data_IF_606890201496
#
_entry.id   IF_606890201496
#
_cell.length_a   1.000
_cell.length_b   1.000
_cell.length_c   1.000
_cell.angle_alpha   90.00
_cell.angle_beta   90.00
_cell.angle_gamma   90.00
#
_symmetry.space_group_name_H-M   'P 1'
#
loop_
_entity.id
_entity.type
_entity.pdbx_description
1 polymer ?
#
# COMPACT_ATOMS: atom_id res chain seq x y z
N UNK A 1 9.14 -4.08 43.80
CA UNK A 1 8.51 -3.69 43.13
C UNK A 1 8.73 -3.91 41.36
N UNK A 2 7.24 -4.55 40.99
CA UNK A 2 7.93 -4.45 39.70
C UNK A 2 7.48 -4.33 38.61
N UNK A 3 8.05 -4.54 37.52
CA UNK A 3 6.95 -3.66 35.91
C UNK A 3 5.86 -3.81 34.84
N UNK A 4 5.54 -4.97 36.23
CA UNK A 4 4.21 -5.98 35.38
C UNK A 4 3.41 -5.51 33.80
N UNK A 5 3.09 -4.35 34.61
CA UNK A 5 2.21 -3.80 33.64
C UNK A 5 2.08 -3.10 32.17
N UNK A 6 3.54 -2.59 31.80
CA UNK A 6 3.96 -2.78 30.75
C UNK A 6 3.76 -3.94 29.95
N UNK A 7 4.45 -5.11 30.56
CA UNK A 7 4.67 -6.14 29.73
C UNK A 7 3.80 -7.14 30.05
N UNK A 8 2.71 -6.93 30.98
CA UNK A 8 1.71 -7.69 30.97
C UNK A 8 0.56 -7.07 30.69
N UNK A 9 0.14 -5.82 30.12
CA UNK A 9 -0.91 -4.98 29.22
C UNK A 9 -0.81 -5.51 27.50
N UNK A 10 -1.31 -6.72 27.65
CA UNK A 10 -1.32 -6.98 26.26
C UNK A 10 -2.41 -6.17 25.25
N UNK A 11 -3.57 -5.78 25.86
CA UNK A 11 -4.48 -5.27 25.22
C UNK A 11 -3.91 -3.03 24.54
N UNK A 12 -3.17 -2.58 25.50
CA UNK A 12 -2.60 -1.71 25.11
C UNK A 12 -1.72 -1.16 24.33
N UNK A 13 -0.59 -2.26 24.38
CA UNK A 13 0.65 -2.90 23.86
C UNK A 13 0.20 -3.38 22.46
N UNK A 14 -0.46 -4.28 22.27
CA UNK A 14 -0.82 -4.91 21.09
C UNK A 14 -1.74 -3.86 20.24
N UNK A 15 -2.08 -3.30 20.83
CA UNK A 15 -3.41 -2.02 20.12
C UNK A 15 -2.62 -0.57 19.88
N UNK A 16 -1.84 -0.74 20.38
CA UNK A 16 -0.77 0.20 19.48
C UNK A 16 0.34 0.23 18.41
N UNK A 17 0.93 -1.41 18.81
CA UNK A 17 1.56 -2.20 17.72
C UNK A 17 0.46 -2.52 16.38
N UNK A 18 -0.72 -2.57 16.77
CA UNK A 18 -1.62 -2.98 15.67
C UNK A 18 -1.70 -1.67 15.03
N UNK A 19 -1.88 -0.42 15.58
CA UNK A 19 -2.20 0.77 15.05
C UNK A 19 -0.87 1.16 14.24
N UNK A 20 -0.07 0.99 14.62
CA UNK A 20 1.25 1.39 13.69
C UNK A 20 1.30 0.46 12.36
N UNK A 21 1.14 -0.93 12.55
CA UNK A 21 1.11 -1.54 11.52
C UNK A 21 0.23 -1.39 10.44
N UNK A 22 -0.85 -0.71 11.02
CA UNK A 22 -1.58 -0.19 9.58
C UNK A 22 -1.46 1.24 9.44
N UNK A 23 -1.00 2.20 10.15
CA UNK A 23 -0.50 3.29 9.87
C UNK A 23 0.33 3.08 8.72
N UNK A 24 1.29 2.21 8.83
CA UNK A 24 2.96 2.15 7.91
C UNK A 24 2.03 1.53 6.38
N UNK A 25 0.62 0.31 6.32
CA UNK A 25 0.31 0.11 5.19
C UNK A 25 -0.26 1.48 4.50
N UNK A 26 -1.30 2.44 5.41
CA UNK A 26 -1.68 3.40 4.90
C UNK A 26 -0.57 4.40 4.09
N UNK A 27 0.50 4.67 5.13
CA UNK A 27 1.42 5.52 4.22
C UNK A 27 2.03 4.88 2.70
N UNK A 28 2.26 3.68 2.80
CA UNK A 28 2.74 2.74 1.78
C UNK A 28 1.47 2.77 0.32
N UNK A 29 0.39 2.63 1.06
CA UNK A 29 -0.35 2.84 0.02
C UNK A 29 -0.54 4.04 -1.13
N UNK A 30 -0.35 5.42 -0.04
CA UNK A 30 -0.28 6.80 -0.43
C UNK A 30 0.77 6.82 -1.33
N UNK A 31 1.69 6.16 -0.36
CA UNK A 31 3.09 6.24 -2.00
C UNK A 31 3.04 5.62 -2.89
N UNK A 32 2.26 4.20 -3.48
CA UNK A 32 2.25 3.57 -4.07
C UNK A 32 1.22 4.12 -5.26
N UNK A 33 -0.06 4.79 -4.53
CA UNK A 33 -0.58 5.24 -5.50
C UNK A 33 -0.23 6.73 -6.25
N UNK A 34 0.11 7.45 -5.34
CA UNK A 34 1.26 8.31 -6.02
C UNK A 34 2.29 8.06 -6.95
N UNK A 35 3.26 6.97 -7.05
CA UNK A 35 3.79 6.26 -7.69
C UNK A 35 2.88 6.23 -9.62
N UNK A 36 2.16 5.44 -9.26
CA UNK A 36 1.19 5.44 -10.26
C UNK A 36 0.62 6.02 -11.16
N UNK A 37 0.32 7.45 -10.17
CA UNK A 37 -0.21 8.64 -10.79
C UNK A 37 0.80 9.13 -11.56
N UNK A 38 1.70 9.14 -11.05
CA UNK A 38 2.72 9.90 -12.45
C UNK A 38 3.10 8.48 -13.21
N UNK A 39 3.08 7.57 -12.81
CA UNK A 39 3.11 6.46 -14.15
C UNK A 39 2.53 6.73 -14.98
N UNK A 40 0.67 7.47 -14.82
CA UNK A 40 -0.19 7.32 -15.83
C UNK A 40 0.04 8.65 -16.38
N UNK A 41 0.70 9.62 -15.69
CA UNK A 41 1.14 10.66 -16.45
C UNK A 41 2.16 10.68 -17.61
N UNK A 42 3.13 9.86 -17.82
CA UNK A 42 4.39 9.45 -18.07
C UNK A 42 4.52 7.76 -18.96
N UNK A 43 3.11 7.33 -18.85
CA UNK A 43 2.64 6.35 -19.41
C UNK A 43 2.70 6.43 -21.15
N UNK A 44 3.28 5.58 -21.98
CA UNK A 44 2.58 5.30 -23.33
C UNK A 44 1.04 5.18 -23.32
N UNK A 45 0.51 5.10 -24.33
CA UNK A 45 -0.86 5.26 -24.64
C UNK A 45 -1.28 2.95 -24.28
N UNK A 46 -0.19 2.51 -24.19
CA UNK A 46 -0.67 1.06 -24.28
C UNK A 46 -0.63 0.89 -22.68
N UNK A 47 0.40 1.17 -21.73
CA UNK A 47 0.18 0.86 -20.54
C UNK A 47 -0.78 1.93 -19.98
N UNK A 48 -0.97 3.43 -19.96
CA UNK A 48 -1.37 4.23 -19.57
C UNK A 48 -3.13 3.88 -18.77
N UNK A 49 -3.89 2.85 -19.49
CA UNK A 49 -4.76 2.20 -18.66
C UNK A 49 -4.55 0.95 -17.62
N UNK A 50 -3.53 0.38 -17.99
CA UNK A 50 -3.15 -0.29 -17.00
C UNK A 50 -2.79 0.66 -15.81
N UNK A 51 -1.98 1.39 -15.94
CA UNK A 51 -1.19 2.18 -14.88
C UNK A 51 -2.76 3.22 -14.05
N UNK A 52 -3.62 3.39 -14.29
CA UNK A 52 -4.86 3.92 -13.97
C UNK A 52 -5.35 2.83 -13.18
N UNK A 53 -5.26 1.68 -13.88
CA UNK A 53 -6.26 0.84 -12.27
C UNK A 53 -5.37 0.70 -11.42
N UNK A 54 -4.16 0.88 -11.78
CA UNK A 54 -3.62 0.53 -10.23
C UNK A 54 -3.74 1.76 -9.44
N UNK A 55 -3.45 2.48 -10.02
CA UNK A 55 -4.24 4.17 -9.08
C UNK A 55 -5.22 3.93 -8.99
N UNK A 56 -6.38 3.94 -9.18
CA UNK A 56 -7.73 3.68 -8.89
C UNK A 56 -7.90 2.84 -7.51
N UNK A 57 -6.94 1.48 -8.03
CA UNK A 57 -7.24 0.74 -6.61
C UNK A 57 -6.73 0.94 -5.42
N UNK A 58 -5.19 1.69 -5.71
CA UNK A 58 -4.52 2.25 -4.35
C UNK A 58 -5.39 3.64 -4.16
N UNK A 59 -6.14 4.39 -4.50
CA UNK A 59 -7.22 5.32 -4.05
C UNK A 59 -8.24 4.92 -3.06
N UNK A 60 -8.89 4.03 -3.66
CA UNK A 60 -9.99 3.32 -3.00
C UNK A 60 -9.42 2.84 -1.85
N UNK A 61 -8.33 1.66 -1.77
CA UNK A 61 -7.73 1.42 -0.69
C UNK A 61 -7.18 2.17 0.25
N UNK A 62 -6.55 3.75 0.09
CA UNK A 62 -6.18 4.53 1.12
C UNK A 62 -7.38 5.20 1.15
N UNK A 63 -8.50 5.71 1.24
CA UNK A 63 -9.57 6.15 1.47
C UNK A 63 -10.23 5.21 2.45
N UNK A 64 -9.81 3.61 2.77
CA UNK A 64 -10.46 2.82 3.36
C UNK A 64 -9.28 2.68 4.67
N UNK A 65 -7.95 2.72 4.50
CA UNK A 65 -7.14 2.69 5.08
C UNK A 65 -7.32 3.71 5.94
N UNK A 66 -7.42 4.95 5.47
CA UNK A 66 -7.68 6.34 6.36
C UNK A 66 -8.37 6.52 7.34
N UNK A 67 -10.18 5.46 6.95
CA UNK A 67 -11.11 5.46 8.10
C UNK A 67 -10.45 4.22 9.13
N UNK A 68 -9.89 3.50 8.55
CA UNK A 68 -9.91 2.59 9.85
C UNK A 68 -8.61 3.06 10.82
N UNK A 69 -7.90 3.47 10.28
CA UNK A 69 -6.54 4.52 11.10
C UNK A 69 -7.85 5.67 12.41
N UNK A 70 -8.53 6.00 11.46
CA UNK A 70 -9.62 7.24 12.29
C UNK A 70 -10.24 6.31 13.50
N UNK A 71 -10.62 4.95 12.94
CA UNK A 71 -11.41 4.48 13.97
C UNK A 71 -10.81 3.52 14.84
N UNK A 72 -9.18 3.77 14.83
CA UNK A 72 -8.66 2.78 15.75
C UNK A 72 -7.94 3.91 16.19
N UNK A 73 -8.22 5.67 16.64
CA UNK A 73 -7.66 6.72 17.29
C UNK A 73 -6.53 7.38 16.60
N UNK A 74 -6.07 6.48 15.49
CA UNK A 74 -5.26 7.36 15.26
C UNK A 74 -5.29 8.37 13.98
N UNK A 75 -4.36 9.63 14.22
CA UNK A 75 -4.41 10.77 13.21
C UNK A 75 -3.87 9.82 11.98
N UNK A 76 -4.34 9.83 10.87
CA UNK A 76 -3.52 9.55 9.28
C UNK A 76 -2.60 10.59 8.57
N UNK A 77 -1.85 10.35 8.16
CA UNK A 77 -0.91 10.58 7.65
C UNK A 77 -1.08 11.13 6.21
N UNK A 78 -1.20 12.08 5.59
CA UNK A 78 -2.12 12.41 4.79
C UNK A 78 -0.86 12.84 3.58
N UNK A 79 0.11 13.29 3.86
CA UNK A 79 1.09 13.22 2.95
C UNK A 79 2.07 12.68 2.53
N UNK A 80 2.09 11.16 2.99
CA UNK A 80 2.91 10.24 2.48
C UNK A 80 4.25 10.72 3.17
N UNK A 81 5.20 9.76 2.98
CA UNK A 81 6.34 10.39 4.13
C UNK A 81 7.60 9.91 2.75
N UNK A 82 7.46 9.73 1.57
CA UNK A 82 8.23 9.81 0.49
C UNK A 82 8.14 10.21 -0.88
N UNK A 83 7.60 11.06 -1.12
CA UNK A 83 7.11 11.76 -2.48
C UNK A 83 8.68 11.74 -3.34
N UNK A 84 9.94 12.12 -2.26
CA UNK A 84 10.97 11.87 -2.93
C UNK A 84 11.78 10.56 -3.77
N UNK A 85 11.31 9.74 -2.70
CA UNK A 85 11.69 8.30 -3.27
C UNK A 85 10.63 7.57 -4.54
N UNK A 86 9.52 8.75 -4.19
CA UNK A 86 8.64 8.20 -5.75
C UNK A 86 9.30 8.75 -6.73
N UNK A 87 9.20 10.02 -6.91
CA UNK A 87 9.62 10.83 -7.64
C UNK A 87 11.11 9.72 -8.32
N UNK A 88 12.22 9.70 -7.41
CA UNK A 88 13.07 8.59 -7.59
C UNK A 88 13.40 7.49 -8.28
N UNK A 89 12.26 6.77 -7.86
CA UNK A 89 11.37 5.65 -8.69
C UNK A 89 11.58 5.62 -9.74
N UNK A 90 10.39 6.81 -10.25
CA UNK A 90 9.72 6.65 -11.43
C UNK A 90 11.08 7.50 -12.28
N UNK A 91 11.85 8.29 -11.53
CA UNK A 91 13.01 8.45 -12.54
C UNK A 91 13.30 7.58 -13.27
N UNK A 92 13.72 6.37 -12.40
CA UNK A 92 14.90 5.27 -12.50
C UNK A 92 14.86 4.70 -13.42
N UNK A 93 12.95 4.32 -13.40
CA UNK A 93 12.19 3.39 -14.68
C UNK A 93 12.70 3.94 -15.72
N UNK A 94 12.45 5.46 -15.86
CA UNK A 94 12.17 6.05 -17.30
C UNK A 94 14.42 5.78 -17.49
N UNK A 95 15.10 5.78 -16.57
CA UNK A 95 16.42 5.40 -17.28
C UNK A 95 16.96 4.16 -17.99
N UNK A 96 16.37 3.32 -17.31
CA UNK A 96 16.11 2.04 -17.46
C UNK A 96 15.24 1.26 -18.49
N UNK A 97 14.41 1.84 -18.74
CA UNK A 97 13.29 1.77 -19.80
C UNK A 97 13.18 3.20 -21.03
N UNK A 98 13.27 3.34 -22.02
CA UNK A 98 13.04 3.89 -22.88
C UNK A 98 11.57 4.99 -22.67
N UNK A 99 10.43 4.20 -22.50
CA UNK A 99 9.43 4.56 -22.06
C UNK A 99 8.94 3.76 -21.03
N UNK A 100 8.02 4.58 -20.30
CA UNK A 100 7.09 3.53 -19.46
C UNK A 100 5.92 2.56 -20.28
N UNK A 101 6.52 2.22 -20.18
CA UNK A 101 5.23 1.16 -21.30
C UNK A 101 5.07 -0.67 -20.38
N UNK A 102 4.70 -1.07 -20.98
CA UNK A 102 4.60 -2.86 -20.99
C UNK A 102 5.44 -3.27 -19.83
N UNK A 103 6.65 -3.24 -20.54
CA UNK A 103 7.80 -3.82 -20.22
C UNK A 103 7.93 -3.57 -18.13
N UNK A 104 8.13 -2.46 -17.97
CA UNK A 104 7.57 -2.04 -16.42
C UNK A 104 6.74 -2.69 -15.57
N UNK A 105 6.26 -3.65 -15.87
CA UNK A 105 5.52 -4.67 -15.50
C UNK A 105 6.21 -5.44 -14.08
N UNK A 106 6.88 -5.78 -14.57
CA UNK A 106 7.95 -6.69 -13.48
C UNK A 106 8.34 -5.90 -12.59
N UNK A 107 8.57 -5.08 -12.69
CA UNK A 107 8.59 -4.29 -11.96
C UNK A 107 7.62 -3.48 -10.70
N UNK A 108 6.66 -3.53 -11.40
CA UNK A 108 5.46 -3.42 -10.76
C UNK A 108 5.05 -4.31 -9.52
N UNK A 109 5.02 -5.49 -10.39
CA UNK A 109 5.08 -6.51 -9.80
C UNK A 109 5.73 -6.72 -8.41
N UNK A 110 7.20 -6.29 -8.47
CA UNK A 110 8.02 -6.58 -7.13
C UNK A 110 7.57 -5.43 -6.13
N UNK A 111 7.45 -3.76 -6.54
CA UNK A 111 7.09 -3.35 -5.90
C UNK A 111 5.82 -3.84 -4.97
N UNK A 112 4.29 -4.13 -5.82
CA UNK A 112 3.28 -4.51 -5.03
C UNK A 112 3.93 -5.71 -4.24
N UNK A 113 4.63 -6.35 -4.24
CA UNK A 113 5.00 -7.68 -3.16
C UNK A 113 4.86 -6.88 -2.15
N UNK A 114 5.71 -5.57 -1.91
CA UNK A 114 5.91 -5.12 -0.79
C UNK A 114 4.52 -4.79 -0.22
N UNK A 115 3.71 -4.17 -0.53
CA UNK A 115 2.05 -4.08 -0.37
C UNK A 115 1.51 -5.04 0.40
N UNK A 116 1.86 -6.21 -0.71
CA UNK A 116 0.97 -7.05 -0.41
C UNK A 116 1.68 -7.78 1.03
N UNK A 117 3.10 -8.24 1.30
CA UNK A 117 3.58 -8.10 2.10
C UNK A 117 3.36 -7.06 3.43
N UNK A 118 3.00 -5.86 3.33
CA UNK A 118 2.33 -4.96 4.27
C UNK A 118 1.24 -5.01 4.53
N UNK A 119 0.41 -5.83 3.83
CA UNK A 119 -1.22 -6.57 3.92
C UNK A 119 -0.96 -7.31 5.12
N UNK A 120 -0.09 -8.62 4.88
CA UNK A 120 -0.11 -9.84 5.63
C UNK A 120 0.41 -9.33 6.90
N UNK A 121 0.85 -8.24 7.24
CA UNK A 121 1.40 -7.91 8.85
C UNK A 121 0.80 -7.29 9.37
N UNK A 122 -0.28 -6.41 8.52
CA UNK A 122 -1.50 -6.03 9.12
C UNK A 122 -2.69 -6.75 9.43
N UNK A 123 -2.97 -8.12 8.48
CA UNK A 123 -3.85 -8.78 8.33
C UNK A 123 -3.77 -9.54 10.02
N UNK A 124 -2.27 -9.90 10.24
CA UNK A 124 -1.34 -10.63 11.53
C UNK A 124 -1.50 -10.21 12.54
N UNK A 125 -2.13 -8.72 12.44
CA UNK A 125 -1.51 -7.93 13.67
C UNK A 125 -3.39 -7.84 14.57
N UNK A 126 -3.17 -7.76 15.56
CA UNK A 126 -4.44 -7.29 16.70
C UNK A 126 -5.43 -6.15 16.35
N UNK A 127 -6.02 -6.46 15.50
CA UNK A 127 -7.05 -5.56 14.78
C UNK A 127 -8.71 -6.15 15.27
N UNK A 128 -9.53 -5.04 14.75
CA UNK A 128 -11.30 -5.58 15.43
C UNK A 128 -11.09 -6.57 13.90
N UNK A 129 -12.18 -7.84 14.15
CA UNK A 129 -12.89 -8.14 13.09
C UNK A 129 -13.32 -7.97 11.74
N UNK A 130 -13.79 -6.58 11.64
CA UNK A 130 -14.03 -5.90 10.73
C UNK A 130 -13.13 -5.29 10.10
N UNK A 131 -12.20 -5.01 10.56
CA UNK A 131 -10.81 -4.44 9.75
C UNK A 131 -10.18 -5.48 8.91
N UNK A 132 -9.89 -6.51 9.90
CA UNK A 132 -9.18 -7.84 8.87
C UNK A 132 -9.54 -8.42 8.02
N UNK A 133 -11.21 -8.10 8.07
CA UNK A 133 -12.12 -8.88 6.90
C UNK A 133 -12.02 -7.67 5.29
N UNK A 134 -11.92 -6.53 6.61
CA UNK A 134 -11.40 -5.51 4.75
C UNK A 134 -10.45 -5.71 4.59
N UNK A 135 -9.52 -5.81 5.31
CA UNK A 135 -7.94 -5.83 4.95
C UNK A 135 -7.87 -7.14 3.69
N UNK A 136 -8.18 -8.54 4.29
CA UNK A 136 -8.19 -9.38 3.29
C UNK A 136 -8.81 -9.36 2.06
N UNK A 137 -9.82 -8.32 1.91
CA UNK A 137 -10.90 -8.08 1.06
C UNK A 137 -9.79 -7.30 0.44
N UNK A 138 -9.28 -6.20 0.96
CA UNK A 138 -8.16 -5.28 0.16
C UNK A 138 -7.33 -6.12 -0.53
N UNK A 139 -6.64 -6.95 -0.04
CA UNK A 139 -5.12 -7.51 -0.32
C UNK A 139 -5.59 -8.59 -1.67
N UNK A 140 -7.02 -9.47 -1.70
CA UNK A 140 -7.93 -10.05 -2.52
C UNK A 140 -7.60 -9.32 -4.11
N UNK A 141 -8.12 -7.98 -3.91
CA UNK A 141 -8.44 -6.80 -4.74
C UNK A 141 -7.07 -6.87 -5.57
N UNK A 142 -6.08 -6.58 -4.96
CA UNK A 142 -4.43 -6.36 -5.33
C UNK A 142 -4.17 -7.56 -5.98
N UNK A 143 -4.33 -9.31 -5.24
CA UNK A 143 -4.09 -10.29 -6.01
C UNK A 143 -4.58 -10.31 -7.53
N UNK A 144 -6.13 -10.02 -7.26
CA UNK A 144 -6.68 -10.15 -8.49
C UNK A 144 -6.28 -9.08 -9.38
N UNK A 145 -5.84 -8.03 -9.27
CA UNK A 145 -5.37 -6.71 -10.09
C UNK A 145 -4.08 -7.58 -10.84
N UNK A 146 -3.42 -7.93 -9.72
CA UNK A 146 -2.02 -8.71 -10.52
C UNK A 146 -1.67 -9.77 -10.82
N UNK A 147 -3.25 -10.39 -10.75
CA UNK A 147 -3.47 -12.00 -11.64
C UNK A 147 -3.76 -11.52 -13.19
N UNK A 148 -4.30 -10.61 -13.13
CA UNK A 148 -5.10 -10.07 -14.55
C UNK A 148 -4.06 -9.58 -15.35
N UNK A 149 -3.64 -8.67 -14.91
CA UNK A 149 -2.05 -7.93 -15.77
C UNK A 149 -0.85 -8.66 -15.78
N UNK A 150 -0.93 -10.12 -15.41
CA UNK A 150 0.45 -10.92 -15.17
C UNK A 150 0.66 -11.27 -17.28
N UNK A 151 -0.54 -11.25 -17.58
CA UNK A 151 -0.11 -11.36 -19.38
C UNK A 151 0.46 -10.24 -20.14
N UNK A 152 -0.07 -9.03 -19.70
CA UNK A 152 0.38 -7.60 -20.40
C UNK A 152 1.71 -7.58 -20.42
N UNK A 153 2.62 -8.44 -19.82
CA UNK A 153 3.82 -7.72 -19.45
C UNK A 153 5.00 -9.11 -19.90
#
# INVERSE_FOLDING_TARGET
MQMPDIANNPGGFGASDSLNTLAQLHILSIDTRRGFEKMVKKADIDFQPTAERFSALHGRHVARLDAMVREMGGVPDSDGSFMGTVNTVVVSLRSVFDAIDMDVMDWVRSGEENVLTAFDHAIAASLPQGHREALIEMKTELTRLLHETRQLG
#
